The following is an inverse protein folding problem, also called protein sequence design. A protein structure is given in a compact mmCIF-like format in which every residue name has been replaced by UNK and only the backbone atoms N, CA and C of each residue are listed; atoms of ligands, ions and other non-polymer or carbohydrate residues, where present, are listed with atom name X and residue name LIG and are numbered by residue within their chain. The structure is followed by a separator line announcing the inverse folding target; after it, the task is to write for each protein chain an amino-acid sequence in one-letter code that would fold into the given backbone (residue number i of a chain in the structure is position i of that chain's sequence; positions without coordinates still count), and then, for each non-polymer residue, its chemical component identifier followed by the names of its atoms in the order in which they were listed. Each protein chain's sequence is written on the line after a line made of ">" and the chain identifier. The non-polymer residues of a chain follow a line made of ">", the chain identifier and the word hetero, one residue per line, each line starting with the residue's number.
data_IF_801881571820
#
_entry.id   IF_801881571820
#
_cell.length_a   1.000
_cell.length_b   1.000
_cell.length_c   1.000
_cell.angle_alpha   90.00
_cell.angle_beta   90.00
_cell.angle_gamma   90.00
#
_symmetry.space_group_name_H-M   'P 1'
#
loop_
_entity.id
_entity.type
_entity.pdbx_description
1 polymer ?
#
# COMPACT_ATOMS: atom_id res chain seq x y z
N UNK A 1 2.49 10.46 -11.88
CA UNK A 1 2.12 9.88 -11.32
C UNK A 1 1.31 8.51 -11.50
N UNK A 2 2.20 7.37 -11.08
CA UNK A 2 1.82 6.03 -11.76
C UNK A 2 0.55 5.54 -11.00
N UNK A 3 -0.67 4.63 -11.49
CA UNK A 3 -1.81 3.99 -11.14
C UNK A 3 -1.95 3.44 -9.84
N UNK A 4 -0.97 3.23 -9.22
CA UNK A 4 -0.67 2.83 -7.79
C UNK A 4 -0.58 4.25 -6.57
N UNK A 5 -0.06 4.95 -7.08
CA UNK A 5 -0.12 6.50 -6.19
C UNK A 5 -2.09 7.04 -6.33
N UNK A 6 -2.35 6.68 -7.54
CA UNK A 6 -3.24 7.09 -7.36
C UNK A 6 -4.40 6.65 -6.86
N UNK A 7 -4.32 5.52 -6.79
CA UNK A 7 -5.39 4.71 -5.88
C UNK A 7 -5.12 4.99 -4.15
N UNK A 8 -3.73 4.87 -3.99
CA UNK A 8 -3.23 5.20 -2.81
C UNK A 8 -3.75 6.73 -2.48
N UNK A 9 -3.80 7.68 -2.94
CA UNK A 9 -4.64 8.53 -2.38
C UNK A 9 -5.75 8.98 -2.63
N UNK A 10 -6.48 8.14 -2.74
CA UNK A 10 -7.95 7.68 -3.13
C UNK A 10 -8.32 6.82 -1.70
N UNK A 11 -7.48 6.30 -1.18
CA UNK A 11 -7.48 5.54 0.09
C UNK A 11 -8.08 3.75 -0.39
N UNK A 12 -7.76 3.81 -1.53
CA UNK A 12 -8.15 2.46 -2.27
C UNK A 12 -6.87 1.64 -1.86
N UNK A 13 -6.25 1.51 -0.87
CA UNK A 13 -5.29 0.42 -0.72
C UNK A 13 -4.83 -0.45 -1.49
N UNK A 14 -6.20 -1.95 -1.75
CA UNK A 14 -6.12 -3.13 -1.89
C UNK A 14 -5.23 -2.86 -3.72
N UNK A 15 -5.75 -1.89 -4.35
CA UNK A 15 -5.77 -1.75 -5.50
C UNK A 15 -4.66 -1.28 -5.89
N UNK A 16 -4.46 0.03 -4.83
CA UNK A 16 -2.54 0.43 -5.01
C UNK A 16 -1.66 -0.24 -4.70
N UNK A 17 -1.86 -1.71 -3.73
CA UNK A 17 -0.80 -2.70 -3.60
C UNK A 17 -0.53 -3.28 -4.91
N UNK A 18 -2.14 -3.89 -5.14
CA UNK A 18 -2.08 -4.67 -6.84
C UNK A 18 -0.74 -4.38 -7.92
N UNK A 19 -0.92 -2.42 -7.93
CA UNK A 19 0.04 -1.81 -9.31
C UNK A 19 0.94 -1.78 -8.69
N UNK A 20 1.37 -1.77 -7.29
CA UNK A 20 3.28 -1.52 -6.91
C UNK A 20 3.20 -2.87 -6.71
N UNK A 21 2.80 -4.01 -6.67
CA UNK A 21 3.25 -5.07 -6.94
C UNK A 21 3.83 -5.54 -7.90
N UNK A 22 2.55 -5.23 -9.18
CA UNK A 22 2.97 -5.25 -10.61
C UNK A 22 3.93 -4.32 -10.79
N UNK A 23 4.16 -3.38 -10.88
CA UNK A 23 5.08 -2.31 -11.41
C UNK A 23 6.32 -2.32 -10.68
N UNK A 24 6.83 -3.63 -9.76
CA UNK A 24 7.70 -4.07 -9.23
C UNK A 24 8.08 -5.19 -9.76
N UNK A 25 7.52 -5.79 -10.41
CA UNK A 25 7.88 -7.26 -11.11
C UNK A 25 8.69 -6.45 -12.11
N UNK A 26 8.09 -5.32 -12.76
CA UNK A 26 8.83 -4.35 -13.84
C UNK A 26 10.07 -3.97 -13.73
N UNK A 27 10.01 -3.46 -12.47
CA UNK A 27 11.55 -2.54 -11.97
C UNK A 27 11.55 -3.05 -10.47
N UNK A 28 12.64 -4.62 -10.14
CA UNK A 28 12.71 -5.32 -8.85
C UNK A 28 13.63 -4.46 -8.11
N UNK A 29 14.52 -3.19 -8.62
CA UNK A 29 15.08 -2.76 -7.83
C UNK A 29 14.57 -0.50 -7.48
N UNK A 30 13.53 -0.45 -7.63
CA UNK A 30 12.67 0.33 -7.54
C UNK A 30 12.53 0.60 -5.81
N UNK A 31 13.60 1.59 -4.88
CA UNK A 31 13.30 1.80 -3.98
C UNK A 31 12.31 2.56 -3.80
N UNK A 32 11.42 3.37 -4.91
CA UNK A 32 10.09 4.29 -4.53
C UNK A 32 9.09 3.26 -4.15
N UNK A 33 9.55 2.22 -5.02
CA UNK A 33 7.43 1.34 -5.22
C UNK A 33 8.13 0.24 -3.67
N UNK A 34 9.23 -0.42 -3.23
CA UNK A 34 9.40 -0.38 -1.83
C UNK A 34 9.19 0.07 -1.05
N UNK A 35 9.33 1.60 -0.83
CA UNK A 35 9.07 2.30 0.04
C UNK A 35 7.38 2.60 0.06
N UNK A 36 6.68 2.48 -1.03
CA UNK A 36 5.23 2.33 -1.13
C UNK A 36 4.48 1.45 -0.58
N UNK A 37 5.11 0.32 -1.08
CA UNK A 37 4.51 -0.99 -0.33
C UNK A 37 4.37 -0.57 1.17
N UNK A 38 5.68 -0.99 1.87
CA UNK A 38 6.38 -0.19 3.05
C UNK A 38 5.36 0.70 3.74
N UNK A 39 4.91 1.69 2.91
CA UNK A 39 3.70 2.27 3.23
C UNK A 39 2.28 1.95 3.71
N UNK A 40 1.98 0.93 2.41
CA UNK A 40 0.56 0.37 2.64
C UNK A 40 0.42 -0.42 3.96
N UNK A 41 1.68 -1.37 3.61
CA UNK A 41 1.93 -2.12 5.18
C UNK A 41 1.50 -1.80 6.58
N UNK A 42 1.97 -0.11 7.06
CA UNK A 42 2.00 0.36 8.16
C UNK A 42 0.50 0.87 8.12
N UNK A 43 -0.40 0.90 6.88
CA UNK A 43 -1.52 1.63 6.98
C UNK A 43 -2.44 0.51 7.51
N UNK A 44 -2.18 -0.70 6.78
CA UNK A 44 -2.99 -2.34 7.06
C UNK A 44 -2.74 -2.25 8.79
N UNK A 45 -1.97 -2.42 9.27
CA UNK A 45 -1.55 -2.83 10.35
C UNK A 45 -2.44 -1.74 11.89
N UNK A 46 -2.07 -0.52 11.25
CA UNK A 46 -3.00 0.53 12.31
C UNK A 46 -4.38 0.73 11.89
N UNK A 47 -5.18 -0.26 10.78
CA UNK A 47 -6.91 -0.25 10.74
C UNK A 47 -6.94 -1.63 11.52
N UNK A 48 -5.89 -2.66 11.60
CA UNK A 48 -6.03 -3.41 12.39
C UNK A 48 -6.15 -3.49 13.78
N UNK A 49 -5.12 -2.85 14.20
CA UNK A 49 -4.87 -2.40 15.58
C UNK A 49 -6.33 -1.39 15.86
N UNK A 50 -6.84 -0.41 15.13
CA UNK A 50 -8.12 -0.11 15.74
C UNK A 50 -9.51 -1.14 15.67
N UNK A 51 -9.10 -1.69 14.74
CA UNK A 51 -10.08 -2.58 14.58
C UNK A 51 -10.49 -3.99 15.88
N UNK A 52 -9.15 -3.85 16.19
CA UNK A 52 -9.10 -4.74 17.85
C UNK A 52 -9.21 -3.90 19.04
N UNK A 53 -9.18 -2.89 18.75
CA UNK A 53 -9.82 -2.05 19.88
C UNK A 53 -10.87 -1.95 20.13
N UNK A 54 -11.98 -1.54 18.60
CA UNK A 54 -13.08 -1.22 18.83
C UNK A 54 -14.07 -2.59 19.16
N UNK A 55 -13.24 -3.57 19.34
CA UNK A 55 -13.56 -4.98 19.63
C UNK A 55 -13.77 -5.47 21.62
N UNK A 56 -13.15 -5.03 21.74
CA UNK A 56 -12.41 -4.84 23.07
C UNK A 56 -13.53 -4.23 24.51
#
# INVERSE_FOLDING_TARGET
>A
MNMGGIEHIKGNYITARAYYETALQLVPNSKLLKENLAKLDRLEKRFQEVQEKDQT
#
